data_IF_768999260699
#
_entry.id   IF_768999260699
#
_cell.length_a   1.000
_cell.length_b   1.000
_cell.length_c   1.000
_cell.angle_alpha   90.00
_cell.angle_beta   90.00
_cell.angle_gamma   90.00
#
_symmetry.space_group_name_H-M   'P 1'
#
loop_
_entity.id
_entity.type
_entity.pdbx_description
1 polymer ?
#
# COMPACT_ATOMS: atom_id res chain seq x y z
N UNK A 1 15.05 18.10 24.06
CA UNK A 1 14.63 18.42 22.49
C UNK A 1 14.11 19.80 21.88
N UNK A 2 14.52 20.67 21.73
CA UNK A 2 13.98 22.28 21.03
C UNK A 2 13.30 22.13 20.55
N UNK A 3 12.60 22.74 19.82
CA UNK A 3 11.53 23.15 19.14
C UNK A 3 11.76 23.35 17.38
N UNK A 4 13.21 23.91 17.38
CA UNK A 4 13.97 24.15 16.23
C UNK A 4 14.11 22.33 15.91
N UNK A 5 14.97 21.49 16.99
CA UNK A 5 15.20 20.07 16.42
C UNK A 5 14.27 19.19 16.05
N UNK A 6 12.54 19.55 16.61
CA UNK A 6 11.72 18.73 16.61
C UNK A 6 11.17 19.19 15.40
N UNK A 7 11.00 20.42 14.75
CA UNK A 7 10.85 20.80 13.49
C UNK A 7 11.46 20.06 12.17
N UNK A 8 12.87 20.00 12.66
CA UNK A 8 13.54 19.66 12.00
C UNK A 8 13.50 17.84 11.64
N UNK A 9 13.04 17.33 12.33
CA UNK A 9 12.83 15.86 12.38
C UNK A 9 11.57 15.48 11.80
N UNK A 10 10.82 16.83 12.12
CA UNK A 10 9.33 16.40 11.94
C UNK A 10 9.23 16.60 9.95
N UNK A 11 9.98 17.64 9.71
CA UNK A 11 9.71 17.78 8.06
C UNK A 11 10.56 16.76 7.49
N UNK A 12 11.96 15.52 8.21
CA UNK A 12 12.63 14.92 7.57
C UNK A 12 11.23 13.91 7.55
N UNK A 13 11.12 13.32 8.63
CA UNK A 13 9.88 12.28 8.69
C UNK A 13 8.73 12.43 7.37
N UNK A 14 8.06 13.34 7.28
CA UNK A 14 7.17 14.18 6.26
C UNK A 14 7.74 13.78 4.90
N UNK A 15 9.26 14.49 4.96
CA UNK A 15 9.77 14.17 3.36
C UNK A 15 9.86 12.85 3.08
N UNK A 16 10.36 11.81 4.19
CA UNK A 16 10.67 10.36 3.91
C UNK A 16 9.22 9.60 3.69
N UNK A 17 7.95 9.96 4.20
CA UNK A 17 6.99 9.36 4.02
C UNK A 17 6.65 9.53 2.57
N UNK A 18 6.57 11.24 2.19
CA UNK A 18 6.32 11.49 1.33
C UNK A 18 7.16 10.57 -0.25
N UNK A 19 8.06 10.35 -0.16
CA UNK A 19 9.19 9.66 -0.98
C UNK A 19 8.69 8.15 -0.97
N UNK A 20 8.52 7.49 -0.38
CA UNK A 20 8.18 6.17 0.33
C UNK A 20 6.72 6.01 -0.84
N UNK A 21 5.64 7.25 -0.58
CA UNK A 21 4.33 6.93 -1.11
C UNK A 21 4.69 7.00 -2.68
N UNK A 22 5.28 8.08 -2.75
CA UNK A 22 5.51 7.94 -4.40
C UNK A 22 5.89 6.97 -5.35
N UNK A 23 7.39 6.61 -4.61
CA UNK A 23 8.13 5.17 -5.09
C UNK A 23 7.06 4.19 -5.45
N UNK A 24 6.10 3.90 -3.87
CA UNK A 24 5.19 2.96 -4.40
C UNK A 24 3.96 2.78 -5.23
N UNK A 25 3.81 4.05 -5.29
CA UNK A 25 3.06 4.73 -6.84
C UNK A 25 3.36 4.04 -7.85
N UNK A 26 4.92 4.02 -8.61
CA UNK A 26 5.00 3.41 -9.22
C UNK A 26 5.36 1.92 -9.10
N UNK A 27 5.81 1.08 -8.51
CA UNK A 27 5.81 0.10 -7.85
C UNK A 27 3.82 -0.86 -8.33
N UNK A 28 3.27 0.17 -7.87
CA UNK A 28 1.29 -0.72 -7.92
C UNK A 28 0.62 -0.48 -9.22
N UNK A 29 1.43 0.88 -9.53
CA UNK A 29 0.49 1.21 -11.30
C UNK A 29 1.38 1.32 -12.12
N UNK A 30 2.76 1.39 -12.33
CA UNK A 30 3.66 1.11 -13.27
C UNK A 30 3.73 3.01 -13.56
N UNK A 31 3.41 3.43 -15.16
CA UNK A 31 3.73 4.16 -15.92
C UNK A 31 2.12 4.47 -15.88
N UNK A 32 1.24 3.56 -15.51
CA UNK A 32 -0.52 4.17 -15.47
C UNK A 32 -1.10 5.06 -14.72
N UNK A 33 -1.64 6.41 -15.54
CA UNK A 33 -2.23 7.53 -14.92
C UNK A 33 -3.18 7.15 -13.56
N UNK A 34 -3.82 6.24 -14.10
CA UNK A 34 -5.06 5.54 -13.33
C UNK A 34 -4.47 4.77 -12.54
N UNK A 35 -4.73 5.11 -11.20
CA UNK A 35 -4.08 4.84 -9.42
C UNK A 35 -4.75 3.14 -9.34
N UNK A 36 -6.07 3.00 -9.92
CA UNK A 36 -7.02 1.90 -9.86
C UNK A 36 -6.79 0.62 -11.09
N UNK A 37 -5.87 1.29 -12.01
CA UNK A 37 -5.55 0.49 -13.22
C UNK A 37 -5.74 -1.49 -12.77
N UNK A 38 -4.54 -1.69 -11.63
CA UNK A 38 -4.10 -3.08 -11.10
C UNK A 38 -6.04 -4.00 -10.83
N UNK A 39 -6.13 -2.91 -9.83
CA UNK A 39 -7.86 -3.59 -9.39
C UNK A 39 -8.79 -3.89 -10.37
N UNK A 40 -8.53 -2.94 -11.74
CA UNK A 40 -9.57 -3.42 -12.98
C UNK A 40 -9.28 -4.33 -13.98
N UNK A 41 -7.90 -4.39 -14.09
CA UNK A 41 -7.25 -5.19 -14.46
C UNK A 41 -7.55 -6.76 -13.84
N UNK A 42 -7.62 -6.57 -12.87
CA UNK A 42 -7.66 -7.94 -11.72
C UNK A 42 -9.19 -8.40 -11.87
N UNK A 43 -10.02 -7.11 -11.77
CA UNK A 43 -11.74 -7.35 -11.67
C UNK A 43 -11.97 -8.44 -12.88
N UNK A 44 -11.53 -7.32 -14.26
CA UNK A 44 -11.93 -8.01 -15.49
C UNK A 44 -11.53 -9.71 -15.62
N UNK A 45 -9.97 -9.58 -14.87
CA UNK A 45 -9.80 -11.35 -15.28
C UNK A 45 -10.53 -12.34 -14.56
N UNK A 46 -11.42 -11.62 -13.44
CA UNK A 46 -12.19 -12.29 -12.39
C UNK A 46 -13.90 -12.44 -12.44
N UNK A 47 -13.63 -11.61 -13.63
CA UNK A 47 -15.04 -11.72 -14.08
C UNK A 47 -16.38 -11.31 -12.78
N UNK A 48 -15.72 -9.90 -12.41
CA UNK A 48 -16.15 -9.24 -11.07
C UNK A 48 -16.07 -7.63 -11.47
N UNK A 49 -16.72 -7.13 -9.99
CA UNK A 49 -16.34 -5.92 -9.92
C UNK A 49 -14.91 -5.53 -9.00
N UNK A 50 -14.42 -3.62 -9.49
CA UNK A 50 -13.07 -4.12 -8.56
C UNK A 50 -12.70 -3.87 -7.53
N UNK A 51 -14.13 -3.35 -6.87
CA UNK A 51 -14.35 -3.11 -4.98
C UNK A 51 -14.00 -4.94 -4.86
N UNK A 52 -15.05 -6.11 -5.45
CA UNK A 52 -14.39 -7.89 -5.00
C UNK A 52 -13.09 -8.04 -5.22
N UNK A 53 -12.38 -7.26 -6.54
CA UNK A 53 -11.16 -7.86 -6.63
C UNK A 53 -10.30 -6.78 -5.61
N UNK A 54 -10.65 -6.06 -5.38
CA UNK A 54 -9.24 -5.28 -3.57
C UNK A 54 -9.90 -6.27 -2.58
N UNK A 55 -10.85 -6.22 -2.18
CA UNK A 55 -11.40 -7.07 -1.14
C UNK A 55 -10.25 -8.63 -1.36
N UNK A 56 -9.79 -9.32 -2.46
CA UNK A 56 -9.24 -10.62 -2.52
C UNK A 56 -7.73 -10.18 -2.66
N UNK A 57 -7.56 -8.93 -2.97
CA UNK A 57 -6.16 -8.27 -2.54
C UNK A 57 -5.93 -8.42 -0.86
N UNK A 58 -6.63 -7.68 -0.27
CA UNK A 58 -7.00 -7.55 0.91
C UNK A 58 -6.56 -8.60 1.94
N UNK A 59 -7.38 -10.16 1.41
CA UNK A 59 -7.46 -10.91 2.05
C UNK A 59 -5.91 -11.63 1.98
N UNK A 60 -4.91 -11.18 0.88
CA UNK A 60 -3.64 -11.90 0.68
C UNK A 60 -3.17 -11.34 2.17
N UNK A 61 -3.31 -9.79 2.34
CA UNK A 61 -2.39 -8.90 3.07
C UNK A 61 -2.21 -9.18 4.64
N UNK A 62 -4.10 -9.61 4.70
CA UNK A 62 -4.65 -10.44 6.17
C UNK A 62 -3.92 -11.32 6.47
N UNK A 63 -3.63 -12.61 5.46
CA UNK A 63 -3.01 -13.45 5.75
C UNK A 63 -1.25 -13.50 5.95
N UNK A 64 -0.59 -12.64 5.31
CA UNK A 64 0.51 -12.28 5.22
C UNK A 64 1.34 -11.31 6.71
N UNK A 65 -0.06 -10.97 7.40
CA UNK A 65 0.40 -9.80 8.64
C UNK A 65 0.09 -11.16 9.81
N UNK A 66 -1.03 -12.14 9.19
CA UNK A 66 -0.91 -13.15 10.71
C UNK A 66 0.54 -14.37 11.06
N UNK A 67 0.72 -14.15 9.44
CA UNK A 67 1.60 -14.96 9.53
C UNK A 67 2.86 -14.59 10.14
N UNK A 68 3.28 -12.86 10.26
CA UNK A 68 4.56 -12.66 10.41
C UNK A 68 4.44 -12.50 11.97
N UNK A 69 2.72 -12.22 12.60
CA UNK A 69 2.81 -12.04 13.36
C UNK A 69 3.24 -13.87 14.53
N UNK A 70 2.98 -14.85 13.60
CA UNK A 70 2.87 -16.37 14.18
C UNK A 70 1.23 -16.52 14.91
N UNK A 71 0.62 -15.78 14.56
CA UNK A 71 -0.78 -16.34 15.27
C UNK A 71 -1.40 -17.17 14.51
N UNK A 72 -1.07 -17.60 13.17
CA UNK A 72 -1.31 -19.03 13.03
C UNK A 72 -0.48 -19.78 12.98
N UNK A 73 -0.59 -20.98 14.09
CA UNK A 73 -0.37 -22.31 13.97
C UNK A 73 -1.24 -23.46 13.39
N UNK A 74 -1.28 -23.23 11.97
CA UNK A 74 -1.93 -24.56 11.94
C UNK A 74 -1.45 -25.41 11.20
#
# INVERSE_FOLDING_TARGET
MTQSEFRLIFADQVNKCEETLRMKKKEYTGDHEDRLSAFKIAASLQDCTPQRALVGMMAKHIVSLYDIAKVYSI
#
